data_IF_627126590555
#
_entry.id   IF_627126590555
#
_cell.length_a   1.000
_cell.length_b   1.000
_cell.length_c   1.000
_cell.angle_alpha   90.00
_cell.angle_beta   90.00
_cell.angle_gamma   90.00
#
_symmetry.space_group_name_H-M   'P 1'
#
loop_
_entity.id
_entity.type
_entity.pdbx_description
1 polymer ?
#
# COMPACT_ATOMS: atom_id res chain seq x y z
N UNK A 1 47.27 66.56 -10.09
CA UNK A 1 46.65 65.50 -9.14
C UNK A 1 45.48 64.93 -9.42
N UNK A 2 45.04 64.42 -10.24
CA UNK A 2 43.94 63.69 -10.60
C UNK A 2 43.22 62.17 -9.48
N UNK A 3 42.39 62.59 -8.83
CA UNK A 3 41.88 61.37 -7.97
C UNK A 3 41.00 60.65 -8.88
N UNK A 4 41.30 59.38 -8.79
CA UNK A 4 40.62 58.35 -9.48
C UNK A 4 39.73 57.67 -8.29
N UNK A 5 38.36 57.88 -8.30
CA UNK A 5 37.02 57.02 -7.46
C UNK A 5 37.49 55.90 -8.21
N UNK A 6 37.48 54.69 -7.38
CA UNK A 6 37.25 53.33 -7.91
C UNK A 6 35.60 53.18 -7.75
N UNK A 7 35.06 52.55 -8.64
CA UNK A 7 33.97 52.38 -9.18
C UNK A 7 33.14 51.12 -8.13
N UNK A 8 32.70 50.72 -7.46
CA UNK A 8 32.24 49.57 -6.64
C UNK A 8 31.42 48.84 -7.53
N UNK A 9 31.58 47.48 -8.04
CA UNK A 9 30.26 46.91 -8.15
C UNK A 9 29.60 46.27 -7.73
N UNK A 10 28.20 46.48 -7.46
CA UNK A 10 27.62 45.62 -6.35
C UNK A 10 26.95 44.68 -7.25
N UNK A 11 27.24 43.17 -6.67
CA UNK A 11 26.68 42.57 -7.34
C UNK A 11 25.80 41.54 -6.29
N UNK A 12 24.32 42.16 -6.91
CA UNK A 12 23.08 41.57 -5.98
C UNK A 12 22.85 40.12 -6.79
N UNK A 13 23.14 39.27 -5.75
CA UNK A 13 22.86 37.91 -5.67
C UNK A 13 21.00 37.90 -5.77
N UNK A 14 20.64 37.80 -7.01
CA UNK A 14 18.98 37.38 -6.87
C UNK A 14 19.16 35.92 -6.61
N UNK A 15 18.34 35.70 -5.29
CA UNK A 15 18.39 34.50 -4.64
C UNK A 15 16.51 34.32 -5.24
N UNK A 16 16.59 33.57 -6.07
CA UNK A 16 15.22 33.12 -6.69
C UNK A 16 14.63 31.98 -5.55
N UNK A 17 13.36 32.39 -5.48
CA UNK A 17 12.63 31.75 -4.45
C UNK A 17 12.54 30.10 -4.47
N UNK A 18 13.33 29.73 -3.85
CA UNK A 18 13.78 28.04 -4.11
C UNK A 18 12.36 27.48 -3.67
N UNK A 19 11.38 26.92 -4.79
CA UNK A 19 10.05 26.22 -4.63
C UNK A 19 10.25 24.82 -4.16
N UNK A 20 10.41 24.76 -2.56
CA UNK A 20 10.52 23.62 -2.09
C UNK A 20 9.55 22.69 -2.42
N UNK A 21 9.91 21.71 -2.91
CA UNK A 21 9.54 20.90 -3.39
C UNK A 21 8.57 20.10 -2.37
N UNK A 22 7.44 20.06 -2.85
CA UNK A 22 6.42 19.16 -1.35
C UNK A 22 6.77 17.61 -1.27
N UNK A 23 6.97 17.45 0.06
CA UNK A 23 7.23 16.18 0.46
C UNK A 23 6.45 15.00 -0.36
N UNK A 24 6.82 13.71 -1.67
CA UNK A 24 6.01 12.86 -1.75
C UNK A 24 4.63 12.66 -0.30
N UNK A 25 3.32 12.19 -0.87
CA UNK A 25 2.71 11.33 -0.11
C UNK A 25 2.73 10.09 0.01
N UNK A 26 3.02 9.18 -1.25
CA UNK A 26 3.71 8.34 -0.67
C UNK A 26 5.13 7.45 0.00
N UNK A 27 4.92 6.83 0.79
CA UNK A 27 6.05 7.06 1.74
C UNK A 27 6.49 5.46 1.10
N UNK A 28 7.37 5.14 1.84
CA UNK A 28 8.34 3.72 2.01
C UNK A 28 8.87 3.10 2.92
N UNK A 29 8.98 2.08 3.50
CA UNK A 29 10.02 1.54 4.34
C UNK A 29 10.49 -0.14 4.23
N UNK A 30 11.45 -0.10 4.47
CA UNK A 30 12.29 -1.74 4.01
C UNK A 30 12.63 -2.11 5.44
N UNK A 31 11.59 -2.85 5.58
CA UNK A 31 10.96 -3.76 6.95
C UNK A 31 12.26 -4.97 7.15
N UNK A 32 12.59 -5.08 6.07
CA UNK A 32 13.95 -6.01 6.23
C UNK A 32 15.48 -5.62 6.85
N UNK A 33 15.30 -4.54 6.79
CA UNK A 33 16.82 -3.44 7.00
C UNK A 33 16.32 -3.45 8.54
N UNK A 34 17.41 -2.88 9.04
CA UNK A 34 17.77 -2.90 10.54
C UNK A 34 17.28 -1.57 10.73
N UNK A 35 16.33 -1.10 12.11
CA UNK A 35 15.38 -0.38 12.28
C UNK A 35 14.21 -0.04 11.26
N UNK A 36 14.13 -0.70 10.30
CA UNK A 36 13.08 -0.35 9.03
C UNK A 36 12.89 0.71 8.70
N UNK A 37 13.78 1.65 7.84
CA UNK A 37 14.44 2.86 7.49
C UNK A 37 13.09 3.10 6.91
N UNK A 38 12.10 4.57 6.94
CA UNK A 38 10.61 4.86 6.39
C UNK A 38 9.59 4.63 7.45
N UNK A 39 9.79 3.61 8.46
CA UNK A 39 8.67 3.16 8.96
C UNK A 39 7.79 4.18 9.68
N UNK A 40 8.64 5.11 10.53
CA UNK A 40 8.29 6.10 11.16
C UNK A 40 7.72 7.13 10.61
N UNK A 41 7.94 7.70 9.03
CA UNK A 41 7.34 8.60 8.13
C UNK A 41 5.92 7.99 7.75
N UNK A 42 5.72 6.73 7.80
CA UNK A 42 4.49 6.08 7.34
C UNK A 42 3.79 6.30 8.41
N UNK A 43 3.81 6.02 9.32
CA UNK A 43 3.26 5.74 10.78
C UNK A 43 2.56 6.76 10.76
N UNK A 44 3.36 8.34 11.28
CA UNK A 44 2.92 9.47 11.15
C UNK A 44 2.07 9.95 10.14
N UNK A 45 2.22 9.44 8.97
CA UNK A 45 0.96 9.91 8.08
C UNK A 45 -0.03 9.25 7.69
N UNK A 46 0.37 7.60 8.27
CA UNK A 46 -1.14 6.89 8.08
C UNK A 46 -1.82 7.54 9.71
N UNK A 47 -1.85 7.58 10.72
CA UNK A 47 -2.20 7.83 11.76
C UNK A 47 -2.74 9.12 11.75
N UNK A 48 -2.19 9.99 11.46
CA UNK A 48 -2.71 11.42 11.04
C UNK A 48 -3.80 11.13 10.09
N UNK A 49 -4.27 10.52 9.32
CA UNK A 49 -5.06 10.18 8.25
C UNK A 49 -6.52 9.24 8.31
N UNK A 50 -5.84 8.51 9.64
CA UNK A 50 -6.90 7.50 10.56
C UNK A 50 -6.64 7.42 11.89
N UNK A 51 -7.48 8.22 12.30
CA UNK A 51 -7.42 8.61 13.83
C UNK A 51 -8.00 7.47 14.58
N UNK A 52 -7.42 6.45 15.23
CA UNK A 52 -7.82 5.34 16.20
C UNK A 52 -7.07 4.34 15.50
N UNK A 53 -6.35 4.30 14.70
CA UNK A 53 -5.38 3.21 14.13
C UNK A 53 -4.00 3.51 14.30
N UNK A 54 -3.41 2.61 14.70
CA UNK A 54 -1.70 2.69 14.89
C UNK A 54 -1.04 1.89 14.10
N UNK A 55 0.30 1.84 13.96
CA UNK A 55 1.50 0.95 12.97
C UNK A 55 2.41 0.18 13.61
N UNK A 56 3.15 -0.43 13.76
CA UNK A 56 4.30 -0.99 14.39
C UNK A 56 4.83 -2.37 13.67
N UNK A 57 5.98 -2.13 13.49
CA UNK A 57 6.98 -3.55 13.03
C UNK A 57 7.94 -3.90 13.46
N UNK A 58 7.45 -5.42 14.71
CA UNK A 58 7.89 -6.11 15.29
C UNK A 58 9.20 -7.02 14.67
N UNK A 59 10.21 -6.73 15.12
CA UNK A 59 11.52 -7.67 14.12
C UNK A 59 11.95 -8.91 14.80
N UNK A 60 12.17 -9.95 14.10
CA UNK A 60 12.39 -11.19 14.74
C UNK A 60 11.85 -11.28 16.12
N UNK A 61 10.71 -11.18 16.88
CA UNK A 61 10.18 -11.42 17.67
C UNK A 61 9.56 -12.82 18.20
N UNK A 62 9.40 -13.55 19.41
CA UNK A 62 8.96 -14.44 19.87
C UNK A 62 7.31 -14.43 20.20
N UNK A 63 7.33 -13.48 20.94
CA UNK A 63 6.47 -13.14 22.06
C UNK A 63 5.75 -11.70 21.43
N UNK A 64 4.42 -11.55 21.62
CA UNK A 64 3.33 -10.33 21.18
C UNK A 64 2.83 -9.98 22.55
N UNK A 65 3.16 -8.97 23.85
CA UNK A 65 2.50 -9.40 25.27
C UNK A 65 0.76 -8.88 24.80
N UNK A 66 0.42 -8.77 25.68
CA UNK A 66 -1.40 -8.70 25.73
C UNK A 66 -1.48 -7.45 25.39
N UNK A 67 -2.44 -6.34 25.53
CA UNK A 67 -2.10 -5.07 25.05
C UNK A 67 -3.94 -4.65 25.56
N UNK A 68 -4.65 -3.76 25.79
CA UNK A 68 -6.38 -3.31 25.92
C UNK A 68 -6.53 -2.71 24.42
N UNK A 69 -6.02 -2.88 23.22
CA UNK A 69 -6.55 -2.79 21.98
C UNK A 69 -6.52 -3.78 20.95
N UNK A 70 -7.18 -4.17 20.01
CA UNK A 70 -7.08 -5.17 18.89
C UNK A 70 -6.21 -4.59 18.16
N UNK A 71 -5.37 -5.85 17.45
CA UNK A 71 -3.96 -5.91 16.57
C UNK A 71 -4.54 -7.08 16.01
N UNK A 72 -4.12 -6.64 14.78
CA UNK A 72 -4.01 -7.35 13.08
C UNK A 72 -2.83 -7.46 12.54
N UNK A 73 -1.78 -8.91 12.95
CA UNK A 73 -0.34 -9.21 12.96
C UNK A 73 -0.35 -9.81 11.61
N UNK A 74 0.36 -9.45 10.40
CA UNK A 74 0.83 -9.55 9.38
C UNK A 74 1.54 -10.27 9.32
N UNK A 75 1.85 -11.77 8.70
CA UNK A 75 3.42 -12.12 8.86
C UNK A 75 4.09 -12.08 7.51
N UNK A 76 5.28 -11.10 7.71
CA UNK A 76 6.41 -10.97 6.94
C UNK A 76 7.76 -11.62 6.90
N UNK A 77 7.96 -12.04 7.76
CA UNK A 77 9.19 -12.99 7.86
C UNK A 77 9.40 -14.44 8.80
N UNK A 78 9.89 -15.38 8.50
CA UNK A 78 9.43 -16.40 9.04
C UNK A 78 8.05 -17.32 8.95
N UNK A 79 8.25 -17.98 10.29
CA UNK A 79 7.11 -18.97 10.07
C UNK A 79 7.52 -20.11 11.18
N UNK A 80 6.38 -20.50 11.68
CA UNK A 80 6.18 -21.27 13.07
C UNK A 80 4.90 -21.97 13.31
N UNK A 81 5.18 -22.59 14.62
CA UNK A 81 3.13 -22.85 15.30
C UNK A 81 3.13 -21.41 16.43
N UNK A 82 2.60 -20.60 15.95
CA UNK A 82 1.65 -19.78 17.26
C UNK A 82 1.03 -20.01 18.16
N UNK A 83 0.86 -19.35 18.93
CA UNK A 83 -0.49 -19.78 19.97
C UNK A 83 -0.25 -18.30 20.89
N UNK A 84 -2.07 -18.49 20.86
CA UNK A 84 -2.58 -16.93 21.20
C UNK A 84 -3.49 -17.52 22.60
N UNK A 85 -3.19 -16.85 23.76
CA UNK A 85 -4.01 -16.71 24.97
C UNK A 85 -4.54 -15.92 25.46
N UNK A 86 -5.53 -15.61 25.52
CA UNK A 86 -6.63 -14.73 26.55
C UNK A 86 -6.27 -14.53 27.92
N UNK A 87 -6.66 -13.97 28.52
CA UNK A 87 -6.81 -13.23 30.37
C UNK A 87 -7.20 -14.50 31.16
N UNK A 88 -8.00 -15.27 30.20
CA UNK A 88 -8.17 -16.50 31.25
C UNK A 88 -7.51 -17.68 31.42
N UNK A 89 -6.69 -17.49 30.60
CA UNK A 89 -6.01 -19.08 30.44
C UNK A 89 -6.28 -20.16 28.90
N UNK A 90 -7.45 -19.36 28.37
CA UNK A 90 -7.65 -20.11 27.70
C UNK A 90 -6.77 -20.21 25.77
N UNK A 91 -6.72 -21.00 25.52
CA UNK A 91 -5.54 -20.85 24.49
C UNK A 91 -5.59 -21.20 23.15
N UNK A 92 -5.25 -20.82 21.84
CA UNK A 92 -5.18 -21.56 20.37
C UNK A 92 -4.27 -21.19 19.87
N UNK A 93 -3.74 -22.86 19.54
CA UNK A 93 -2.62 -22.66 18.18
C UNK A 93 -2.65 -22.87 17.14
N UNK A 94 -1.50 -22.49 16.00
CA UNK A 94 -1.85 -23.08 14.80
C UNK A 94 -0.38 -22.61 14.12
N UNK A 95 -0.59 -23.24 13.02
CA UNK A 95 1.11 -23.04 12.29
C UNK A 95 0.82 -21.65 11.88
N UNK A 96 1.65 -20.31 11.41
CA UNK A 96 1.92 -19.28 10.71
C UNK A 96 2.96 -19.51 9.76
N UNK A 97 2.87 -18.89 8.41
CA UNK A 97 4.15 -18.35 7.62
C UNK A 97 3.63 -16.91 6.57
N UNK A 98 4.58 -17.06 6.11
CA UNK A 98 4.20 -15.64 5.16
C UNK A 98 3.34 -15.30 4.59
N UNK A 99 2.24 -14.29 4.54
CA UNK A 99 0.77 -14.16 4.29
C UNK A 99 0.24 -14.25 5.26
N UNK A 100 0.53 -14.72 6.11
CA UNK A 100 -0.91 -15.38 6.87
C UNK A 100 -1.09 -14.10 8.38
N UNK A 101 -2.31 -13.71 8.06
CA UNK A 101 -3.04 -13.06 9.67
C UNK A 101 -3.39 -13.31 10.85
N UNK A 102 -2.65 -12.75 11.95
CA UNK A 102 -2.69 -13.26 13.29
C UNK A 102 -3.56 -12.08 13.74
N UNK A 103 -4.82 -12.85 14.44
CA UNK A 103 -5.55 -11.08 14.96
C UNK A 103 -6.09 -12.01 16.56
N UNK A 104 -5.23 -10.55 17.20
CA UNK A 104 -5.31 -10.75 18.82
C UNK A 104 -6.30 -9.74 19.13
N UNK A 105 -7.27 -10.05 19.79
CA UNK A 105 -8.32 -9.35 21.01
C UNK A 105 -7.61 -8.44 21.95
N UNK A 106 -8.39 -7.81 22.45
CA UNK A 106 -7.85 -6.67 23.54
C UNK A 106 -7.42 -7.87 24.60
N UNK A 107 -6.27 -7.59 25.43
CA UNK A 107 -5.42 -8.82 26.82
C UNK A 107 -5.31 -9.98 25.82
N UNK A 108 -5.25 -10.52 24.61
CA UNK A 108 -4.53 -11.79 24.19
C UNK A 108 -3.12 -11.58 23.69
N UNK A 109 -2.62 -12.42 24.26
CA UNK A 109 -0.71 -12.28 24.05
C UNK A 109 -0.67 -13.82 23.13
N UNK A 110 0.30 -13.43 22.64
CA UNK A 110 1.04 -14.14 21.15
C UNK A 110 2.51 -14.70 21.76
N UNK A 111 2.44 -16.31 21.73
CA UNK A 111 4.04 -16.74 22.05
C UNK A 111 4.04 -17.52 20.24
N UNK A 112 5.51 -17.76 19.69
CA UNK A 112 5.88 -18.89 18.69
C UNK A 112 6.79 -19.15 18.87
N UNK A 113 6.83 -20.43 18.01
CA UNK A 113 8.30 -21.28 18.54
C UNK A 113 9.29 -21.05 17.95
N UNK A 114 9.57 -19.68 16.56
CA UNK A 114 10.13 -19.39 16.38
C UNK A 114 10.26 -17.89 16.21
N UNK A 115 11.20 -17.02 15.29
CA UNK A 115 11.10 -15.70 15.42
C UNK A 115 10.29 -15.34 14.17
N UNK A 116 9.63 -14.42 14.40
CA UNK A 116 8.60 -13.44 13.24
C UNK A 116 8.98 -12.15 13.01
N UNK A 117 8.87 -11.79 12.14
CA UNK A 117 8.92 -10.59 11.41
C UNK A 117 7.22 -10.05 11.29
N UNK A 118 6.47 -9.02 11.99
CA UNK A 118 5.57 -8.69 12.53
C UNK A 118 5.00 -7.02 12.09
N UNK A 119 4.36 -7.10 10.46
CA UNK A 119 3.65 -5.68 10.48
C UNK A 119 2.22 -5.79 11.11
N UNK A 120 2.33 -4.79 12.55
CA UNK A 120 0.73 -4.29 13.42
C UNK A 120 0.00 -3.90 13.09
N UNK A 121 -1.20 -3.75 12.63
CA UNK A 121 -2.11 -3.13 12.76
C UNK A 121 -2.55 -3.04 14.11
N UNK A 122 -3.30 -1.83 14.94
CA UNK A 122 -3.88 -1.53 15.59
C UNK A 122 -4.95 -1.14 15.22
N UNK A 123 -6.27 -1.63 15.86
CA UNK A 123 -7.47 -1.61 14.60
C UNK A 123 -8.51 -1.25 15.90
N UNK A 124 -9.56 -0.10 15.65
CA UNK A 124 -10.66 0.36 16.78
C UNK A 124 -11.51 -0.39 16.97
N UNK A 125 -11.97 -1.79 16.02
CA UNK A 125 -13.04 -2.45 16.18
C UNK A 125 -12.39 -3.85 16.53
N UNK A 126 -13.11 -4.78 17.33
CA UNK A 126 -13.05 -6.06 17.21
C UNK A 126 -13.75 -6.75 16.19
N UNK A 127 -12.81 -7.67 15.83
CA UNK A 127 -13.37 -8.78 14.83
C UNK A 127 -14.30 -9.51 15.30
N UNK A 128 -15.49 -9.68 14.38
CA UNK A 128 -16.45 -10.60 14.85
C UNK A 128 -15.78 -12.15 15.01
N UNK A 129 -16.55 -13.24 15.71
CA UNK A 129 -16.82 -14.35 16.09
C UNK A 129 -16.47 -15.53 15.00
N UNK A 130 -17.19 -14.52 13.83
CA UNK A 130 -16.87 -15.49 12.57
C UNK A 130 -15.52 -15.73 11.78
N UNK A 131 -14.66 -14.91 12.24
CA UNK A 131 -13.44 -14.80 11.87
C UNK A 131 -12.27 -15.29 13.07
N UNK A 132 -11.49 -16.37 12.47
CA UNK A 132 -10.47 -17.02 12.74
C UNK A 132 -9.65 -15.89 13.42
N UNK A 133 -8.83 -16.77 14.45
CA UNK A 133 -7.90 -16.06 15.23
C UNK A 133 -6.56 -16.19 14.37
N UNK A 134 -6.81 -17.10 13.48
CA UNK A 134 -5.40 -17.43 12.32
C UNK A 134 -6.25 -16.79 11.06
N UNK A 135 -5.72 -16.49 10.36
CA UNK A 135 -6.17 -15.63 8.96
C UNK A 135 -5.19 -16.43 7.78
N UNK A 136 -5.48 -17.71 7.23
CA UNK A 136 -4.19 -18.09 6.44
C UNK A 136 -4.61 -18.71 4.94
N UNK A 137 -4.11 -17.68 3.87
CA UNK A 137 -4.95 -17.89 2.84
C UNK A 137 -4.45 -19.08 1.84
N UNK A 138 -2.88 -19.85 2.09
CA UNK A 138 -2.68 -21.13 1.15
C UNK A 138 -3.33 -21.85 1.97
N UNK A 139 -4.16 -22.38 3.40
CA UNK A 139 -4.40 -23.26 3.87
C UNK A 139 -5.91 -23.13 4.49
N UNK A 140 -6.18 -22.08 4.35
CA UNK A 140 -7.72 -22.12 4.77
C UNK A 140 -9.15 -22.60 3.82
N UNK A 141 -9.62 -23.71 3.73
CA UNK A 141 -10.72 -23.80 2.78
C UNK A 141 -11.81 -23.00 2.23
N UNK A 142 -12.31 -21.83 3.10
CA UNK A 142 -12.66 -20.79 3.02
C UNK A 142 -11.77 -20.15 2.08
N UNK A 143 -10.74 -19.83 1.88
CA UNK A 143 -9.84 -18.88 1.44
C UNK A 143 -9.79 -19.08 -0.49
N UNK A 144 -10.29 -19.47 -1.33
CA UNK A 144 -9.82 -19.83 -2.48
C UNK A 144 -9.66 -18.03 -3.33
N UNK A 145 -9.36 -18.80 -4.76
CA UNK A 145 -8.42 -17.90 -6.01
C UNK A 145 -9.92 -16.82 -6.23
N UNK A 146 -10.16 -15.42 -6.19
CA UNK A 146 -10.77 -14.92 -6.53
C UNK A 146 -10.24 -13.45 -7.53
N UNK A 147 -10.53 -14.08 -8.97
CA UNK A 147 -10.61 -13.00 -9.83
C UNK A 147 -10.83 -11.66 -9.81
N UNK A 148 -10.16 -10.58 -10.09
CA UNK A 148 -10.49 -9.26 -10.42
C UNK A 148 -9.90 -7.94 -9.63
N UNK A 149 -10.06 -7.36 -9.34
CA UNK A 149 -9.28 -6.49 -8.65
C UNK A 149 -7.90 -6.13 -8.99
N UNK A 150 -7.19 -5.78 -8.19
CA UNK A 150 -5.55 -5.95 -8.73
C UNK A 150 -4.92 -7.01 -9.54
N UNK A 151 -5.99 -8.12 -9.40
CA UNK A 151 -4.99 -9.29 -10.24
C UNK A 151 -6.06 -9.61 -11.45
N UNK A 152 -6.36 -8.78 -12.38
CA UNK A 152 -6.89 -8.87 -13.97
C UNK A 152 -6.45 -10.15 -14.75
N UNK A 153 -5.66 -10.72 -14.42
CA UNK A 153 -5.17 -12.02 -15.14
C UNK A 153 -6.23 -12.97 -15.10
N UNK A 154 -6.25 -14.36 -16.39
CA UNK A 154 -7.02 -15.49 -15.90
C UNK A 154 -5.97 -16.03 -14.61
N UNK A 155 -6.46 -17.11 -14.28
CA UNK A 155 -5.77 -17.57 -13.25
C UNK A 155 -4.40 -16.77 -11.91
N UNK A 156 -4.82 -15.83 -11.90
CA UNK A 156 -3.80 -14.75 -11.02
C UNK A 156 -4.24 -15.14 -9.79
N UNK A 157 -3.58 -15.17 -8.68
CA UNK A 157 -3.43 -16.19 -7.48
C UNK A 157 -3.63 -14.49 -6.85
N UNK A 158 -5.17 -14.37 -6.45
CA UNK A 158 -6.00 -13.39 -5.28
C UNK A 158 -6.42 -13.91 -4.39
N UNK A 159 -6.48 -14.03 -3.15
CA UNK A 159 -6.77 -14.56 -1.89
C UNK A 159 -7.76 -13.11 -1.01
N UNK A 160 -8.59 -13.66 -0.92
CA UNK A 160 -9.52 -12.53 -0.20
C UNK A 160 -9.50 -13.32 1.62
N UNK A 161 -8.51 -12.04 2.47
CA UNK A 161 -8.33 -12.60 3.88
C UNK A 161 -9.29 -11.91 4.57
N UNK A 162 -9.44 -10.51 4.78
CA UNK A 162 -10.37 -10.02 5.41
C UNK A 162 -11.32 -9.15 4.32
N UNK A 163 -12.27 -8.84 4.45
CA UNK A 163 -13.39 -8.28 3.39
C UNK A 163 -14.81 -7.18 4.15
N UNK A 164 -14.71 -6.37 3.15
CA UNK A 164 -16.05 -5.26 3.56
C UNK A 164 -17.54 -6.27 2.85
N UNK A 165 -17.36 -7.17 1.81
CA UNK A 165 -18.26 -7.49 1.06
C UNK A 165 -18.23 -8.78 1.40
N UNK A 166 -19.28 -9.48 2.23
CA UNK A 166 -19.77 -10.93 1.95
C UNK A 166 -19.90 -12.00 0.50
N UNK A 167 -20.06 -11.36 -0.61
CA UNK A 167 -20.03 -12.23 -1.81
C UNK A 167 -18.40 -12.12 -2.41
N UNK A 168 -17.55 -11.13 -1.68
CA UNK A 168 -15.93 -11.48 -1.94
C UNK A 168 -15.49 -12.08 -0.97
N UNK A 169 -15.64 -12.43 -0.18
CA UNK A 169 -14.92 -13.40 0.76
C UNK A 169 -15.54 -13.91 1.97
N UNK A 170 -15.05 -14.61 2.53
CA UNK A 170 -15.90 -15.55 3.63
C UNK A 170 -15.57 -14.68 5.41
N UNK A 171 -14.67 -13.48 5.26
CA UNK A 171 -14.44 -13.05 6.49
C UNK A 171 -14.28 -11.85 6.82
N UNK A 172 -15.44 -11.09 6.92
CA UNK A 172 -15.98 -9.81 7.01
C UNK A 172 -15.68 -8.99 8.07
N UNK A 173 -14.85 -7.91 7.90
CA UNK A 173 -14.25 -6.59 9.25
C UNK A 173 -14.27 -5.48 8.25
N UNK A 174 -14.81 -5.17 8.94
CA UNK A 174 -14.85 -3.46 8.64
C UNK A 174 -13.59 -2.42 8.90
N UNK A 175 -13.07 -2.94 9.85
CA UNK A 175 -11.97 -1.80 10.44
C UNK A 175 -10.47 -1.86 9.60
N UNK A 176 -10.32 -3.09 8.98
CA UNK A 176 -9.22 -3.27 8.01
C UNK A 176 -9.53 -4.42 7.41
N UNK A 177 -9.24 -4.32 5.68
CA UNK A 177 -9.37 -5.30 4.68
C UNK A 177 -7.53 -5.99 4.07
N UNK A 178 -7.67 -6.96 4.07
CA UNK A 178 -6.48 -7.32 3.44
C UNK A 178 -6.40 -8.66 2.41
N UNK A 179 -6.13 -8.71 0.94
CA UNK A 179 -6.07 -9.75 0.65
C UNK A 179 -4.49 -9.91 0.11
N UNK A 180 -4.11 -11.14 -0.41
CA UNK A 180 -2.76 -11.48 -0.57
C UNK A 180 -2.92 -11.63 -2.62
N UNK A 181 -1.90 -10.93 -2.94
CA UNK A 181 -2.27 -10.63 -4.65
C UNK A 181 -0.87 -11.04 -5.62
N UNK A 182 -0.78 -11.79 -6.23
CA UNK A 182 0.11 -11.50 -7.12
C UNK A 182 -0.74 -10.74 -8.42
N UNK A 183 0.37 -9.71 -8.38
CA UNK A 183 0.09 -8.63 -9.36
C UNK A 183 1.19 -8.25 -10.68
N UNK A 184 0.48 -8.71 -11.85
CA UNK A 184 1.20 -8.75 -13.30
C UNK A 184 1.51 -7.40 -13.77
N UNK A 185 0.00 -6.98 -13.93
CA UNK A 185 -0.29 -5.79 -14.47
C UNK A 185 -1.72 -5.34 -14.13
N UNK A 186 -1.50 -4.45 -12.85
CA UNK A 186 -2.82 -3.54 -12.78
C UNK A 186 -3.74 -2.69 -13.24
N UNK A 187 -4.66 -1.82 -12.89
CA UNK A 187 -4.70 -0.82 -13.95
C UNK A 187 -4.57 -0.24 -12.89
N UNK A 188 -4.93 1.17 -13.59
CA UNK A 188 -4.08 2.29 -13.11
C UNK A 188 -5.81 3.12 -12.17
N UNK A 189 -4.95 3.05 -10.69
CA UNK A 189 -5.98 3.74 -10.31
C UNK A 189 -5.82 4.70 -9.12
N UNK A 190 -6.94 5.14 -8.33
CA UNK A 190 -7.22 5.74 -7.29
C UNK A 190 -8.03 5.83 -6.15
N UNK A 191 -7.97 5.78 -5.29
CA UNK A 191 -8.97 6.19 -4.00
C UNK A 191 -9.40 7.40 -3.93
N UNK A 192 -10.91 7.99 -3.51
CA UNK A 192 -10.80 9.58 -3.71
C UNK A 192 -10.04 10.04 -2.51
N UNK A 193 -9.97 10.85 -2.12
CA UNK A 193 -9.87 11.67 -0.67
C UNK A 193 -10.95 11.96 -0.15
N UNK A 194 -12.32 12.09 -0.42
CA UNK A 194 -13.60 12.03 0.44
C UNK A 194 -13.94 10.55 -0.08
N UNK A 195 -14.15 10.12 1.44
CA UNK A 195 -14.73 8.71 0.68
C UNK A 195 -14.41 7.68 0.96
N UNK A 196 -12.56 7.81 0.62
CA UNK A 196 -12.08 6.70 -0.16
C UNK A 196 -11.53 6.05 1.54
N UNK A 197 -10.33 5.53 0.86
CA UNK A 197 -9.19 4.53 1.92
C UNK A 197 -8.01 4.62 1.94
N UNK A 198 -7.19 4.50 2.63
CA UNK A 198 -5.49 4.60 2.60
C UNK A 198 -5.31 2.88 2.31
N UNK A 199 -4.28 2.74 1.10
CA UNK A 199 -3.59 1.60 1.02
C UNK A 199 -2.66 0.86 1.26
N UNK A 200 -1.78 0.17 1.46
CA UNK A 200 -0.72 -0.82 1.60
C UNK A 200 -0.38 -1.48 0.70
N UNK A 201 0.92 -1.72 0.23
CA UNK A 201 1.60 -3.25 -0.54
C UNK A 201 2.29 -2.97 0.41
N UNK A 202 2.79 -4.51 1.24
CA UNK A 202 3.89 -4.99 2.12
C UNK A 202 4.10 -6.53 1.11
N UNK A 203 5.16 -5.99 0.63
CA UNK A 203 5.63 -6.62 -0.69
C UNK A 203 6.70 -8.26 0.14
N UNK A 204 6.22 -9.35 -0.20
CA UNK A 204 6.51 -10.72 0.11
C UNK A 204 6.98 -11.42 -1.01
N UNK A 205 7.38 -11.35 -2.56
CA UNK A 205 7.65 -11.32 -3.86
C UNK A 205 7.62 -10.67 -4.74
N UNK A 206 9.21 -10.77 -5.68
CA UNK A 206 9.05 -9.73 -6.65
C UNK A 206 9.75 -10.76 -7.73
N UNK A 207 9.21 -10.54 -9.12
CA UNK A 207 10.25 -11.12 -9.76
C UNK A 207 11.29 -9.67 -10.92
N UNK A 208 12.09 -9.92 -11.73
CA UNK A 208 13.00 -9.07 -12.17
C UNK A 208 12.67 -7.87 -13.02
N UNK A 209 12.45 -6.45 -12.34
CA UNK A 209 11.75 -5.76 -12.97
C UNK A 209 10.23 -5.41 -12.34
N UNK A 210 9.43 -5.89 -11.30
CA UNK A 210 8.46 -5.93 -10.96
C UNK A 210 8.49 -3.95 -10.39
N UNK A 211 7.84 -3.39 -10.72
CA UNK A 211 7.55 -2.05 -10.46
C UNK A 211 5.81 -1.32 -9.69
N UNK A 212 6.24 -0.39 -8.93
CA UNK A 212 5.07 0.71 -8.79
C UNK A 212 5.08 2.24 -9.60
N UNK A 213 3.96 1.83 -9.86
CA UNK A 213 3.90 3.66 -10.64
C UNK A 213 2.96 4.33 -9.88
N UNK A 214 3.29 5.73 -9.47
CA UNK A 214 2.42 6.26 -8.31
C UNK A 214 1.96 7.91 -9.32
N UNK A 215 1.06 8.42 -9.14
CA UNK A 215 0.44 9.58 -9.41
C UNK A 215 0.11 10.58 -8.30
N UNK A 216 0.36 11.73 -7.67
CA UNK A 216 -0.01 12.88 -6.83
C UNK A 216 -1.02 13.84 -8.17
N UNK A 217 -1.15 13.50 -8.77
CA UNK A 217 -1.61 14.41 -9.73
C UNK A 217 -2.74 14.21 -10.28
N UNK A 218 -3.65 13.60 -9.58
CA UNK A 218 -5.01 12.62 -10.17
C UNK A 218 -5.50 13.92 -11.23
N UNK A 219 -5.84 15.17 -10.60
CA UNK A 219 -6.94 16.00 -11.09
C UNK A 219 -6.10 16.49 -12.64
N UNK A 220 -4.75 16.60 -12.22
CA UNK A 220 -4.05 16.57 -13.85
C UNK A 220 -4.89 15.96 -14.83
N UNK A 221 -4.43 14.57 -14.31
CA UNK A 221 -4.54 13.56 -15.21
C UNK A 221 -6.26 13.45 -15.66
N UNK A 222 -7.31 13.72 -14.99
CA UNK A 222 -8.12 13.78 -15.26
C UNK A 222 -8.81 14.92 -16.48
N UNK A 223 -7.54 15.86 -16.74
CA UNK A 223 -7.80 16.54 -17.71
C UNK A 223 -7.01 16.55 -18.89
N UNK A 224 -7.04 15.54 -20.17
CA UNK A 224 -6.35 15.09 -20.46
C UNK A 224 -5.65 15.96 -21.85
N UNK A 225 -6.82 16.91 -22.23
CA UNK A 225 -6.80 17.98 -23.25
C UNK A 225 -6.17 18.98 -22.80
N UNK A 226 -5.88 19.21 -21.58
CA UNK A 226 -4.53 20.44 -20.67
C UNK A 226 -3.51 20.40 -20.35
N UNK A 227 -3.15 18.77 -20.79
CA UNK A 227 -1.59 18.11 -20.53
C UNK A 227 -0.49 19.12 -21.97
N UNK A 228 0.41 19.43 -21.78
CA UNK A 228 1.47 19.69 -22.64
C UNK A 228 2.47 18.86 -22.30
N UNK A 229 3.19 18.65 -23.61
CA UNK A 229 4.73 17.59 -23.84
C UNK A 229 5.66 17.97 -22.59
N UNK A 230 5.86 18.82 -21.88
CA UNK A 230 6.79 19.70 -20.61
C UNK A 230 5.97 19.11 -19.69
N UNK A 231 4.99 18.62 -19.08
CA UNK A 231 4.09 18.37 -18.06
C UNK A 231 3.93 17.31 -17.99
N UNK A 232 4.44 16.14 -18.95
CA UNK A 232 4.17 14.90 -19.10
C UNK A 232 5.43 13.90 -18.00
N UNK A 233 6.81 14.63 -18.34
CA UNK A 233 7.65 14.36 -17.00
C UNK A 233 7.07 14.81 -15.51
N UNK A 234 7.12 13.66 -14.92
CA UNK A 234 6.93 14.05 -13.57
C UNK A 234 5.31 13.95 -13.29
N UNK A 235 4.80 13.86 -14.73
CA UNK A 235 3.00 12.70 -13.78
C UNK A 235 2.82 11.65 -13.37
N UNK A 236 4.30 10.34 -13.62
CA UNK A 236 4.01 9.31 -13.25
C UNK A 236 5.03 9.06 -12.40
N UNK A 237 5.48 8.76 -11.16
CA UNK A 237 6.50 8.46 -10.87
C UNK A 237 6.63 6.84 -10.96
N UNK A 238 7.75 6.02 -11.18
CA UNK A 238 8.00 4.90 -11.17
C UNK A 238 9.18 4.82 -10.05
N UNK A 239 8.75 3.35 -9.33
CA UNK A 239 9.48 2.63 -8.05
C UNK A 239 9.76 1.49 -8.89
N UNK A 240 11.27 0.84 -8.10
CA UNK A 240 11.41 -0.21 -8.16
C UNK A 240 11.08 -1.10 -6.96
N UNK A 241 10.55 -2.73 -6.78
CA UNK A 241 10.22 -2.91 -5.68
C UNK A 241 11.07 -4.06 -5.08
N UNK A 242 11.25 -4.09 -4.00
CA UNK A 242 12.36 -5.27 -3.11
C UNK A 242 11.59 -5.86 -1.98
N UNK A 243 11.69 -7.20 -1.97
CA UNK A 243 11.09 -8.09 -0.73
C UNK A 243 11.22 -7.06 0.48
N UNK A 244 9.96 -6.83 1.29
CA UNK A 244 10.41 -6.34 2.50
C UNK A 244 9.84 -5.25 2.18
N UNK A 245 9.54 -4.35 1.37
CA UNK A 245 8.89 -3.05 0.93
C UNK A 245 7.80 -3.03 2.06
N UNK A 246 7.30 -2.04 2.80
CA UNK A 246 6.23 -1.53 2.78
C UNK A 246 5.88 -0.10 2.52
N UNK A 247 4.93 -0.12 1.37
CA UNK A 247 4.29 1.13 1.10
C UNK A 247 3.22 1.60 1.19
N UNK A 248 3.31 3.27 1.68
CA UNK A 248 2.01 3.77 1.88
C UNK A 248 1.55 4.62 1.09
N UNK A 249 0.41 3.93 0.48
CA UNK A 249 -0.49 4.59 -0.49
C UNK A 249 -1.88 5.64 0.19
N UNK A 250 -1.68 6.92 0.55
CA UNK A 250 -2.88 7.53 0.87
C UNK A 250 -3.83 8.32 0.36
N UNK A 251 -4.61 8.03 0.54
CA UNK A 251 -6.35 9.14 -0.35
C UNK A 251 -5.43 9.90 -1.43
N UNK A 252 -6.20 9.98 -2.96
CA UNK A 252 -5.78 10.56 -3.86
C UNK A 252 -4.40 10.07 -4.53
N UNK A 253 -3.56 9.21 -4.17
CA UNK A 253 -2.57 8.61 -5.01
C UNK A 253 -2.97 7.95 -5.90
N UNK A 254 -3.02 8.04 -7.47
CA UNK A 254 -3.04 7.36 -8.10
C UNK A 254 -2.07 6.03 -8.06
N UNK A 255 -2.28 4.79 -8.27
CA UNK A 255 -0.78 3.53 -8.10
C UNK A 255 -1.19 2.73 -9.18
N UNK A 256 -0.52 2.27 -9.77
CA UNK A 256 -0.26 0.68 -9.87
C UNK A 256 0.88 -0.31 -10.35
N UNK A 257 0.64 -1.51 -9.79
CA UNK A 257 1.23 -2.58 -9.69
C UNK A 257 1.55 -3.04 -11.19
N UNK A 258 2.60 -3.37 -11.57
CA UNK A 258 3.41 -3.96 -12.42
C UNK A 258 4.76 -5.05 -12.45
N UNK A 259 4.71 -5.69 -13.57
CA UNK A 259 5.93 -7.00 -13.64
C UNK A 259 6.38 -8.10 -12.61
N UNK A 260 5.32 -8.58 -11.74
CA UNK A 260 4.91 -9.62 -10.44
C UNK A 260 5.48 -9.22 -9.87
N UNK A 261 4.31 -8.75 -8.80
CA UNK A 261 5.03 -8.74 -7.40
C UNK A 261 3.45 -9.13 -6.04
N UNK A 262 4.11 -10.37 -5.49
CA UNK A 262 3.28 -10.93 -4.50
C UNK A 262 3.56 -9.87 -3.54
N UNK A 263 2.29 -9.02 -3.42
CA UNK A 263 2.04 -8.63 -1.91
C UNK A 263 0.61 -8.73 -1.50
N UNK A 264 0.95 -8.56 0.04
CA UNK A 264 -0.34 -8.57 1.23
C UNK A 264 -0.74 -6.54 0.92
N UNK A 265 -2.15 -6.39 -0.27
CA UNK A 265 -2.36 -5.27 -0.01
C UNK A 265 -3.53 -5.48 0.70
N UNK A 266 -3.24 -3.96 1.72
CA UNK A 266 -3.78 -3.59 2.86
C UNK A 266 -4.96 -2.73 3.07
N UNK A 267 -6.20 -2.71 2.71
CA UNK A 267 -6.51 -1.05 3.25
C UNK A 267 -7.45 -0.76 4.37
N UNK A 268 -7.40 0.92 4.59
CA UNK A 268 -7.61 1.16 5.89
C UNK A 268 -8.42 2.38 6.04
N UNK A 269 -9.71 2.38 5.80
CA UNK A 269 -10.17 1.49 6.73
C UNK A 269 -11.22 -0.11 6.43
N UNK A 270 -10.56 0.06 4.85
CA UNK A 270 -11.46 -0.89 4.31
C UNK A 270 -11.92 -0.44 3.12
N UNK A 271 -11.48 -1.54 2.26
CA UNK A 271 -12.37 -1.38 1.26
C UNK A 271 -13.97 -0.51 1.10
N UNK A 272 -13.91 0.20 0.53
CA UNK A 272 -15.13 0.70 -0.02
C UNK A 272 -15.82 1.10 -0.99
N UNK A 273 -16.74 0.15 -1.68
CA UNK A 273 -17.15 0.22 -2.91
C UNK A 273 -17.75 1.17 -3.84
N UNK A 274 -17.44 1.94 -5.06
CA UNK A 274 -17.79 2.79 -5.85
C UNK A 274 -16.50 3.09 -5.65
N UNK A 275 -15.12 3.75 -4.88
CA UNK A 275 -14.39 4.58 -4.38
C UNK A 275 -12.83 4.19 -4.49
N UNK A 276 -12.80 2.93 -6.27
CA UNK A 276 -11.68 2.85 -6.70
C UNK A 276 -12.20 3.31 -8.36
N UNK A 277 -10.94 4.83 -8.27
CA UNK A 277 -11.72 4.90 -9.83
C UNK A 277 -10.36 4.79 -10.79
N UNK A 278 -10.43 3.79 -11.95
CA UNK A 278 -9.82 3.83 -12.88
C UNK A 278 -9.57 5.22 -13.49
N UNK A 279 -8.13 5.04 -13.43
CA UNK A 279 -7.42 6.57 -14.75
C UNK A 279 -6.50 5.79 -15.81
N UNK A 280 -6.57 4.77 -16.54
CA UNK A 280 -5.52 4.17 -17.40
C UNK A 280 -6.75 5.15 -18.83
N UNK A 281 -7.64 5.14 -19.15
CA UNK A 281 -8.15 6.07 -20.30
C UNK A 281 -7.81 7.57 -20.44
N UNK A 282 -7.39 8.29 -19.22
CA UNK A 282 -7.12 9.40 -19.20
C UNK A 282 -5.34 9.11 -19.46
N UNK A 283 -4.65 8.49 -18.94
CA UNK A 283 -3.43 7.87 -19.53
C UNK A 283 -3.41 7.33 -20.92
N UNK A 284 -4.15 6.56 -21.69
CA UNK A 284 -4.12 6.70 -23.03
C UNK A 284 -4.24 8.07 -23.70
N UNK A 285 -5.30 8.86 -23.69
CA UNK A 285 -6.03 10.27 -24.09
C UNK A 285 -4.77 10.56 -24.25
N UNK A 286 -3.84 10.72 -22.91
CA UNK A 286 -2.78 12.13 -22.84
C UNK A 286 -1.78 11.68 -23.84
N UNK A 287 -1.54 9.94 -23.88
CA UNK A 287 -0.63 9.92 -24.80
C UNK A 287 -0.97 9.88 -26.58
N UNK A 288 -2.01 9.77 -27.09
CA UNK A 288 -3.25 9.97 -27.89
C UNK A 288 -3.11 11.36 -28.69
N UNK A 289 -2.91 12.19 -27.27
CA UNK A 289 -3.47 13.60 -27.95
C UNK A 289 -1.92 14.59 -27.76
N UNK A 290 -0.66 13.76 -27.39
CA UNK A 290 0.48 14.29 -27.80
C UNK A 290 1.09 13.74 -28.49
N UNK A 291 0.76 12.44 -28.79
CA UNK A 291 1.81 11.76 -29.70
C UNK A 291 2.69 11.36 -29.45
N UNK A 292 2.54 10.36 -28.33
CA UNK A 292 3.67 9.93 -27.37
C UNK A 292 3.91 8.57 -27.93
N UNK A 293 5.07 8.30 -27.68
CA UNK A 293 5.48 6.81 -28.51
C UNK A 293 6.97 6.54 -27.43
N UNK A 294 6.66 4.74 -27.62
CA UNK A 294 7.90 3.96 -26.93
C UNK A 294 8.29 4.18 -25.33
N UNK A 295 9.63 5.07 -25.29
CA UNK A 295 10.18 5.27 -23.91
C UNK A 295 9.46 6.41 -23.00
N UNK A 296 8.54 7.58 -23.82
CA UNK A 296 8.21 8.69 -24.15
C UNK A 296 6.41 8.31 -23.06
N UNK A 297 6.09 7.61 -23.58
CA UNK A 297 4.79 7.40 -23.64
C UNK A 297 4.44 6.72 -22.09
N UNK A 298 3.11 7.24 -21.39
CA UNK A 298 2.81 7.32 -20.05
C UNK A 298 2.01 5.85 -20.15
N UNK A 299 2.25 4.94 -18.79
CA UNK A 299 2.42 3.68 -18.63
C UNK A 299 0.68 3.60 -17.88
N UNK A 300 0.12 2.75 -18.64
CA UNK A 300 -1.14 2.71 -18.65
C UNK A 300 -1.94 1.01 -18.69
N UNK A 301 -2.70 0.24 -18.36
CA UNK A 301 -3.10 -1.20 -18.53
C UNK A 301 -3.94 -0.99 -19.81
N UNK A 302 -3.90 -1.11 -20.62
CA UNK A 302 -4.61 -1.49 -22.52
C UNK A 302 -5.88 -2.09 -22.19
N UNK A 303 -6.47 -3.22 -21.07
CA UNK A 303 -7.56 -3.68 -20.89
C UNK A 303 -8.59 -2.51 -20.43
N UNK A 304 -7.79 -1.81 -19.58
CA UNK A 304 -9.10 -1.03 -18.53
C UNK A 304 -8.84 0.70 -18.87
N UNK A 305 -8.43 0.55 -20.04
CA UNK A 305 -8.36 1.71 -20.70
C UNK A 305 -9.49 2.50 -21.45
N UNK A 306 -9.57 0.68 -21.58
CA UNK A 306 -10.91 0.69 -23.34
C UNK A 306 -12.55 1.64 -22.28
N UNK A 307 -12.45 1.61 -21.34
CA UNK A 307 -13.67 2.49 -20.79
C UNK A 307 -13.45 3.18 -19.25
N UNK A 308 -14.01 4.06 -18.43
CA UNK A 308 -13.74 4.37 -16.68
C UNK A 308 -14.28 3.47 -16.49
N UNK A 309 -13.11 2.29 -15.50
CA UNK A 309 -13.23 1.60 -14.55
C UNK A 309 -13.57 2.56 -12.87
N UNK A 310 -14.92 1.89 -12.26
CA UNK A 310 -15.47 2.19 -11.06
C UNK A 310 -15.56 0.93 -10.16
N UNK A 311 -14.88 0.62 -9.00
CA UNK A 311 -15.03 -0.12 -8.47
C UNK A 311 -15.48 -0.39 -7.08
#
# INVERSE_FOLDING_TARGET
>A
MRNKIPLLSLFVLLCGPVLAQEASQVKFAKLHEPGAPGLSAIKEAFTKNNPGYDLAYLNAVREVPGEGITRALFVQQGGGTAKITDDQGASKSSKVAVGDIVLLNAGETMEADSLLGLLVFTVPEKPSHAIPAFVRPDWDPNITDTPGGCATETNAYRRILLTWHEDVGSYLYHSINAHRVRIMDSFSHYHPKDQGFDEFYLVQMVLAGAKLFTSEKVEQLASPEDITKEQVEGLIQEHSLEVGDLIYLPRGVMHRGFGGVLAQVITVPGFIPGSQYGVDHFLRQINENLGLKAGEALPFNRQASAFQVVL
#
